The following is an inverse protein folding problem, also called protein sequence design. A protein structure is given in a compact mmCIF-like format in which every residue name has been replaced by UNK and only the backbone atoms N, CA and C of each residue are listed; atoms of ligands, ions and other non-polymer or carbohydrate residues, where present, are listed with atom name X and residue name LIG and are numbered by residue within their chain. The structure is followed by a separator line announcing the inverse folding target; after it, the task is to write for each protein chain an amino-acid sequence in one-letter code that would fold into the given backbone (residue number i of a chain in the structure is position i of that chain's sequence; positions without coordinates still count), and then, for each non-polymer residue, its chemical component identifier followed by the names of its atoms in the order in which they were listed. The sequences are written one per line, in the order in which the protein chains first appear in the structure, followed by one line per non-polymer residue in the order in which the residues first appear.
data_IF_418109538106
#
_entry.id   IF_418109538106
#
_cell.length_a   1.000
_cell.length_b   1.000
_cell.length_c   1.000
_cell.angle_alpha   90.00
_cell.angle_beta   90.00
_cell.angle_gamma   90.00
#
_symmetry.space_group_name_H-M   'P 1'
#
loop_
_entity.id
_entity.type
_entity.pdbx_description
1 polymer ?
#
# COMPACT_ATOMS: atom_id res chain seq x y z
N UNK A 1 -6.34 4.94 11.34
CA UNK A 1 -7.83 4.55 10.79
C UNK A 1 -7.90 3.71 10.81
N UNK A 2 -8.27 2.80 11.64
CA UNK A 2 -8.73 1.44 11.23
C UNK A 2 -9.72 0.88 9.91
N UNK A 3 -10.45 1.70 9.49
CA UNK A 3 -11.20 2.25 7.82
C UNK A 3 -10.24 1.92 6.92
N UNK A 4 -9.24 2.40 6.53
CA UNK A 4 -8.41 2.18 6.07
C UNK A 4 -7.71 0.89 5.54
N UNK A 5 -7.23 0.84 6.33
CA UNK A 5 -6.86 -1.00 6.74
C UNK A 5 -7.73 -1.81 5.67
N UNK A 6 -9.06 -1.91 6.83
CA UNK A 6 -9.90 -2.66 6.34
C UNK A 6 -10.36 -2.46 4.76
N UNK A 7 -10.36 -1.40 4.28
CA UNK A 7 -10.99 -1.42 3.24
C UNK A 7 -9.76 -1.51 2.11
N UNK A 8 -8.44 -1.66 1.96
CA UNK A 8 -7.37 -2.28 1.66
C UNK A 8 -7.47 -4.03 1.84
N UNK A 9 -7.91 -4.29 2.33
CA UNK A 9 -8.29 -5.85 2.71
C UNK A 9 -9.15 -6.05 1.87
N UNK A 10 -10.50 -5.41 1.83
CA UNK A 10 -11.90 -5.50 0.84
C UNK A 10 -11.57 -5.44 -0.81
N UNK A 11 -10.79 -4.59 -1.11
CA UNK A 11 -10.02 -3.77 -2.42
C UNK A 11 -9.13 -5.05 -3.01
N UNK A 12 -8.60 -5.91 -1.94
CA UNK A 12 -7.56 -6.98 -2.82
C UNK A 12 -8.53 -8.00 -2.88
N UNK A 13 -9.04 -8.63 -2.13
CA UNK A 13 -10.21 -9.32 -2.20
C UNK A 13 -11.25 -9.48 -3.74
N UNK A 14 -11.95 -8.27 -4.03
CA UNK A 14 -12.37 -7.79 -5.09
C UNK A 14 -11.24 -8.17 -6.06
N UNK A 15 -10.22 -7.56 -6.52
CA UNK A 15 -9.36 -7.76 -6.78
C UNK A 15 -8.84 -8.96 -7.23
N UNK A 16 -8.62 -9.94 -6.45
CA UNK A 16 -8.58 -11.69 -6.30
C UNK A 16 -10.00 -12.25 -7.38
N UNK A 17 -10.49 -12.00 -6.40
CA UNK A 17 -12.37 -12.64 -7.51
C UNK A 17 -12.27 -11.87 -8.66
N UNK A 18 -12.38 -10.61 -9.51
CA UNK A 18 -12.07 -10.07 -10.40
C UNK A 18 -11.06 -11.00 -11.28
N UNK A 19 -9.63 -11.10 -10.86
CA UNK A 19 -8.66 -11.69 -11.69
C UNK A 19 -9.12 -13.25 -12.07
N UNK A 20 -9.60 -14.23 -11.21
CA UNK A 20 -9.96 -15.27 -11.52
C UNK A 20 -11.38 -15.39 -12.43
N UNK A 21 -12.46 -14.51 -12.46
CA UNK A 21 -13.67 -13.95 -13.38
C UNK A 21 -13.54 -12.92 -13.99
N UNK A 22 -12.74 -12.44 -14.49
CA UNK A 22 -12.15 -11.20 -15.62
C UNK A 22 -13.58 -11.31 -16.53
N UNK A 23 -13.54 -12.43 -17.23
CA UNK A 23 -14.43 -12.51 -18.31
C UNK A 23 -16.07 -12.55 -18.08
N UNK A 24 -16.14 -12.39 -16.99
CA UNK A 24 -17.37 -12.61 -16.39
C UNK A 24 -17.42 -11.01 -15.98
N UNK A 25 -16.83 -9.94 -16.08
CA UNK A 25 -17.08 -8.43 -15.65
C UNK A 25 -16.87 -7.81 -17.12
N UNK A 26 -18.07 -6.82 -16.63
CA UNK A 26 -18.56 -5.73 -17.39
C UNK A 26 -16.85 -4.83 -17.89
N UNK A 27 -16.09 -4.09 -18.75
CA UNK A 27 -15.55 -2.97 -19.18
C UNK A 27 -15.95 -1.93 -17.71
N UNK A 28 -16.76 -1.56 -17.67
CA UNK A 28 -17.69 -0.48 -16.48
C UNK A 28 -16.92 -0.94 -15.21
N UNK A 29 -17.43 -2.26 -14.62
CA UNK A 29 -16.79 -2.66 -13.29
C UNK A 29 -15.67 -2.56 -13.19
N UNK A 30 -14.86 -3.47 -14.14
CA UNK A 30 -13.57 -3.51 -14.18
C UNK A 30 -12.70 -2.28 -14.07
N UNK A 31 -12.94 -1.46 -14.87
CA UNK A 31 -12.92 0.20 -14.66
C UNK A 31 -13.07 0.96 -13.11
N UNK A 32 -14.09 0.50 -12.55
CA UNK A 32 -14.46 0.84 -11.78
C UNK A 32 -13.59 0.32 -10.10
N UNK A 33 -13.51 -0.60 -10.37
CA UNK A 33 -12.26 -1.47 -9.40
C UNK A 33 -11.05 -1.25 -9.60
N UNK A 34 -10.36 -0.69 -10.74
CA UNK A 34 -9.11 -0.05 -10.99
C UNK A 34 -8.84 0.94 -10.29
N UNK A 35 -9.88 1.69 -10.19
CA UNK A 35 -9.95 3.49 -9.84
C UNK A 35 -10.18 3.20 -8.31
N UNK A 36 -11.24 2.26 -7.84
CA UNK A 36 -10.96 1.95 -5.91
C UNK A 36 -9.55 1.68 -5.36
N UNK A 37 -9.31 0.66 -6.41
CA UNK A 37 -7.92 0.21 -5.96
C UNK A 37 -6.75 1.19 -5.83
N UNK A 38 -6.87 1.93 -7.33
CA UNK A 38 -5.85 3.12 -6.95
C UNK A 38 -6.17 4.26 -6.11
N UNK A 39 -7.25 4.50 -5.66
CA UNK A 39 -7.56 5.20 -4.64
C UNK A 39 -7.01 5.07 -3.62
N UNK A 40 -7.13 3.42 -2.87
CA UNK A 40 -6.90 2.97 -1.86
C UNK A 40 -5.21 2.94 -1.59
N UNK A 41 -4.85 2.66 -2.30
CA UNK A 41 -3.26 2.26 -2.29
C UNK A 41 -2.21 4.05 -2.65
N UNK A 42 -3.14 5.02 -2.88
CA UNK A 42 -2.46 6.47 -2.86
C UNK A 42 -2.90 6.59 -1.60
N UNK A 43 -3.70 5.64 -0.71
CA UNK A 43 -4.60 6.57 0.36
C UNK A 43 -2.93 5.75 1.61
N UNK A 44 -3.12 4.46 1.36
CA UNK A 44 -1.88 4.18 2.34
C UNK A 44 -0.05 4.53 2.19
N UNK A 45 -0.01 5.07 0.68
CA UNK A 45 1.35 5.12 0.24
C UNK A 45 1.75 6.45 1.38
N UNK A 46 0.78 7.50 1.14
CA UNK A 46 0.75 8.69 1.79
C UNK A 46 0.80 8.38 3.52
N UNK A 47 0.76 7.18 4.00
CA UNK A 47 0.98 6.73 5.12
C UNK A 47 2.48 6.08 5.42
N UNK A 48 3.35 5.87 4.62
CA UNK A 48 4.21 5.59 4.30
C UNK A 48 5.39 6.67 3.81
N UNK A 49 5.02 7.44 3.34
CA UNK A 49 6.18 9.47 3.28
C UNK A 49 6.58 9.57 4.45
N UNK A 50 7.65 9.05 4.58
CA UNK A 50 8.00 9.90 5.76
C UNK A 50 7.77 10.94 6.21
N UNK A 51 7.42 11.93 7.23
CA UNK A 51 7.11 13.26 7.63
C UNK A 51 8.04 14.20 6.80
N UNK A 52 9.18 14.03 6.38
CA UNK A 52 9.94 14.90 6.03
C UNK A 52 11.09 13.81 5.51
N UNK A 53 11.72 14.77 4.33
CA UNK A 53 12.83 13.90 3.78
C UNK A 53 14.26 14.18 4.66
N UNK A 54 14.19 14.80 6.01
CA UNK A 54 15.02 14.46 7.13
C UNK A 54 14.44 13.42 7.81
N UNK A 55 13.76 12.60 7.86
CA UNK A 55 13.48 11.24 8.59
C UNK A 55 14.12 9.93 8.04
N UNK A 56 14.54 10.53 6.39
CA UNK A 56 15.48 9.27 5.77
C UNK A 56 16.43 9.62 5.95
N UNK A 57 17.36 10.59 5.93
CA UNK A 57 18.85 10.57 6.46
C UNK A 57 18.89 10.06 8.49
N UNK A 58 18.20 10.11 8.71
CA UNK A 58 18.53 9.58 10.23
C UNK A 58 18.03 8.25 10.24
N UNK A 59 17.51 7.87 8.94
CA UNK A 59 17.59 6.14 9.27
C UNK A 59 18.66 5.76 8.39
N UNK A 60 19.05 6.27 7.44
CA UNK A 60 20.97 5.99 7.20
C UNK A 60 21.51 6.42 7.82
N UNK A 61 21.43 7.38 9.09
CA UNK A 61 23.10 7.59 9.96
C UNK A 61 22.60 6.68 11.10
N UNK A 62 21.76 6.14 11.29
CA UNK A 62 21.92 4.91 12.14
C UNK A 62 22.87 3.53 12.19
N UNK A 63 24.31 3.86 12.10
CA UNK A 63 25.46 3.00 12.10
C UNK A 63 24.68 1.08 12.76
N UNK A 64 24.96 0.31 12.30
CA UNK A 64 25.40 -0.75 12.97
C UNK A 64 25.44 -0.95 14.39
N UNK A 65 24.95 -1.77 15.29
CA UNK A 65 25.63 -2.12 16.82
C UNK A 65 27.17 -2.16 16.43
N UNK A 66 28.11 -1.70 17.06
CA UNK A 66 29.36 -1.72 17.12
C UNK A 66 29.38 -3.22 17.54
N UNK A 67 29.74 -4.67 17.03
CA UNK A 67 30.53 -5.73 17.16
C UNK A 67 31.79 -5.49 17.04
N UNK A 68 32.28 -5.02 17.48
CA UNK A 68 33.51 -5.18 18.36
C UNK A 68 34.36 -4.31 19.54
N UNK A 69 34.33 -4.71 20.58
CA UNK A 69 35.66 -4.58 21.18
C UNK A 69 35.02 -5.82 22.36
N UNK A 70 36.28 -6.95 22.16
CA UNK A 70 37.74 -6.85 22.15
C UNK A 70 37.89 -7.37 24.26
#
# INVERSE_FOLDING_TARGET
MPHLHMKAVDVVVDLLDAAEYVDKLSEQELRELLLEAATVLAELLKRNVPASLDELDAVEGAEAPALARG
#
